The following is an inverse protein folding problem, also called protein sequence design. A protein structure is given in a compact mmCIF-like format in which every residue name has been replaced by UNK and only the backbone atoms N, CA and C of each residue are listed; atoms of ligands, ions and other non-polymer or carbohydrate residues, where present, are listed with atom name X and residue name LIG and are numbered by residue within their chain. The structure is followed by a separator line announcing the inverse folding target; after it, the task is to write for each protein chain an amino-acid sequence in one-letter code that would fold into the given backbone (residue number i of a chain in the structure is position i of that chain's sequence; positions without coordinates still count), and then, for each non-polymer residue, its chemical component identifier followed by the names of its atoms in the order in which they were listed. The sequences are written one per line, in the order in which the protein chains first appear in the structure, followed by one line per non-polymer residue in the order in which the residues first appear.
data_IF_717700098942
#
_entry.id   IF_717700098942
#
_cell.length_a   1.000
_cell.length_b   1.000
_cell.length_c   1.000
_cell.angle_alpha   90.00
_cell.angle_beta   90.00
_cell.angle_gamma   90.00
#
_symmetry.space_group_name_H-M   'P 1'
#
loop_
_entity.id
_entity.type
_entity.pdbx_description
1 polymer ?
#
# COMPACT_ATOMS: atom_id res chain seq x y z
N UNK A 1 -15.06 5.69 -16.58
CA UNK A 1 -13.57 6.32 -16.71
C UNK A 1 -13.16 7.20 -16.05
N UNK A 2 -11.88 6.97 -14.98
CA UNK A 2 -11.73 7.84 -13.90
C UNK A 2 -10.76 8.60 -14.65
N UNK A 3 -10.47 9.88 -14.54
CA UNK A 3 -9.91 10.92 -15.46
C UNK A 3 -8.87 10.75 -14.25
N UNK A 4 -7.55 10.33 -14.45
CA UNK A 4 -6.15 10.57 -13.40
C UNK A 4 -6.05 12.01 -14.23
N UNK A 5 -5.87 13.36 -13.39
CA UNK A 5 -5.14 14.42 -14.25
C UNK A 5 -3.45 14.19 -13.52
N UNK A 6 -2.62 14.29 -14.19
CA UNK A 6 -1.41 13.94 -13.89
C UNK A 6 -0.46 15.30 -12.59
N UNK A 7 -1.45 15.82 -12.36
CA UNK A 7 -1.06 17.24 -11.20
C UNK A 7 -2.10 17.42 -10.28
N UNK A 8 -2.50 16.23 -9.95
CA UNK A 8 -3.54 16.48 -8.52
C UNK A 8 -2.80 15.57 -7.27
N UNK A 9 -2.56 16.40 -6.48
CA UNK A 9 -1.48 16.18 -5.54
C UNK A 9 -1.75 15.09 -4.54
N UNK A 10 -2.61 14.75 -4.12
CA UNK A 10 -3.53 13.80 -3.05
C UNK A 10 -4.55 13.14 -3.99
N UNK A 11 -4.41 11.56 -3.54
CA UNK A 11 -5.26 10.55 -3.59
C UNK A 11 -6.51 10.42 -1.79
N UNK A 12 -7.83 10.52 -2.29
CA UNK A 12 -8.92 10.25 -1.36
C UNK A 12 -9.54 8.63 -2.03
N UNK A 13 -9.73 8.07 -0.46
CA UNK A 13 -10.25 6.39 -0.37
C UNK A 13 -10.81 6.16 0.76
N UNK A 14 -12.10 5.65 0.93
CA UNK A 14 -12.49 5.08 2.02
C UNK A 14 -11.95 4.62 2.76
N UNK A 15 -11.77 4.26 3.65
CA UNK A 15 -11.03 3.20 4.74
C UNK A 15 -12.27 2.34 5.35
N UNK A 16 -12.65 1.43 4.24
CA UNK A 16 -13.63 0.77 4.22
C UNK A 16 -13.17 -0.59 5.49
N UNK A 17 -13.60 -1.29 5.87
CA UNK A 17 -12.96 -2.63 6.63
C UNK A 17 -12.98 -3.77 5.40
N UNK A 18 -13.38 -3.59 4.50
CA UNK A 18 -13.05 -4.47 3.08
C UNK A 18 -11.92 -4.60 2.34
N UNK A 19 -11.86 -3.05 2.67
CA UNK A 19 -10.41 -2.86 1.93
C UNK A 19 -9.24 -2.96 2.83
N UNK A 20 -9.57 -3.23 3.66
CA UNK A 20 -8.33 -3.52 5.09
C UNK A 20 -8.26 -4.55 5.08
N UNK A 21 -9.45 -5.67 5.33
CA UNK A 21 -9.09 -7.03 5.22
C UNK A 21 -8.06 -7.37 3.69
N UNK A 22 -9.05 -6.61 2.72
CA UNK A 22 -8.07 -6.93 1.69
C UNK A 22 -6.35 -6.83 1.72
N UNK A 23 -6.22 -5.68 1.96
CA UNK A 23 -4.65 -5.71 2.28
C UNK A 23 -4.13 -6.74 3.26
N UNK A 24 -4.50 -6.69 4.23
CA UNK A 24 -4.38 -8.06 5.29
C UNK A 24 -4.17 -9.34 4.97
N UNK A 25 -5.12 -9.42 4.03
CA UNK A 25 -5.03 -10.97 3.19
C UNK A 25 -4.45 -10.95 2.52
N UNK A 26 -3.61 -9.87 1.42
CA UNK A 26 -2.57 -10.33 -0.06
C UNK A 26 -1.64 -9.93 0.59
N UNK A 27 -1.31 -9.53 1.68
CA UNK A 27 0.35 -8.56 2.68
C UNK A 27 0.64 -9.82 3.91
N UNK A 28 0.50 -10.90 3.49
CA UNK A 28 1.20 -12.14 4.61
C UNK A 28 2.32 -11.84 5.15
N UNK A 29 2.65 -12.32 6.42
CA UNK A 29 4.03 -11.89 7.18
C UNK A 29 5.17 -12.43 6.26
N UNK A 30 4.47 -13.47 5.64
CA UNK A 30 5.71 -14.26 4.42
C UNK A 30 6.15 -13.33 3.07
N UNK A 31 4.81 -12.82 2.77
CA UNK A 31 5.27 -11.95 1.42
C UNK A 31 5.99 -10.84 1.92
N UNK A 32 5.60 -9.86 3.21
CA UNK A 32 6.32 -8.75 3.52
C UNK A 32 7.89 -8.91 3.97
N UNK A 33 8.11 -10.28 4.64
CA UNK A 33 9.62 -10.82 4.88
C UNK A 33 10.59 -10.95 3.53
N UNK A 34 9.46 -11.63 2.98
CA UNK A 34 10.44 -12.20 0.97
C UNK A 34 10.75 -10.62 -0.07
N UNK A 35 9.87 -9.56 0.43
CA UNK A 35 9.55 -8.53 -0.92
C UNK A 35 10.02 -7.20 -0.38
N UNK A 36 10.10 -7.04 1.18
CA UNK A 36 10.11 -5.71 2.12
C UNK A 36 11.01 -6.30 2.91
N UNK A 37 11.56 -4.77 4.02
CA UNK A 37 12.34 -4.70 4.59
C UNK A 37 11.63 -4.93 6.23
N UNK A 38 10.04 -4.98 6.28
CA UNK A 38 9.43 -5.39 7.34
C UNK A 38 8.96 -6.40 7.70
N UNK A 39 8.49 -7.03 9.04
CA UNK A 39 8.18 -8.88 9.17
C UNK A 39 6.64 -8.68 8.80
N UNK A 40 6.03 -8.13 8.94
CA UNK A 40 4.45 -7.72 8.55
C UNK A 40 3.30 -6.68 8.18
N UNK A 41 2.65 -6.46 7.74
CA UNK A 41 1.80 -5.16 7.34
C UNK A 41 1.73 -4.10 8.38
N UNK A 42 1.56 -4.51 9.81
CA UNK A 42 1.28 -3.90 11.01
C UNK A 42 2.66 -2.94 10.99
N UNK A 43 3.91 -3.22 10.94
CA UNK A 43 5.14 -2.83 10.37
C UNK A 43 5.50 -1.65 9.38
N UNK A 44 4.96 -2.15 8.36
CA UNK A 44 4.86 -1.11 7.09
C UNK A 44 4.11 -0.26 7.45
N UNK A 45 2.73 -0.35 7.73
CA UNK A 45 1.73 1.05 8.66
C UNK A 45 2.05 1.81 9.57
N UNK A 46 2.85 1.45 10.17
CA UNK A 46 3.57 2.07 11.50
C UNK A 46 4.71 2.92 10.95
N UNK A 47 5.52 2.49 10.08
CA UNK A 47 6.93 3.09 9.06
C UNK A 47 6.23 4.02 8.22
N UNK A 48 4.88 3.89 7.37
CA UNK A 48 4.38 4.79 6.35
C UNK A 48 3.24 5.74 6.91
N UNK A 49 3.57 6.06 8.35
CA UNK A 49 2.17 6.93 9.31
C UNK A 49 2.66 8.03 9.19
N UNK A 50 3.51 8.82 8.58
CA UNK A 50 3.76 10.25 8.20
C UNK A 50 3.17 10.36 6.66
N UNK A 51 3.31 9.69 6.01
CA UNK A 51 2.57 9.76 5.16
C UNK A 51 1.00 9.08 4.81
N UNK A 52 0.89 8.26 5.28
CA UNK A 52 -0.69 8.02 5.43
C UNK A 52 -1.27 7.23 6.71
N UNK A 53 -2.31 7.98 7.15
CA UNK A 53 -3.16 7.36 8.28
C UNK A 53 -3.77 6.22 8.27
N UNK A 54 -3.02 5.52 8.64
CA UNK A 54 -4.09 3.81 8.07
C UNK A 54 -5.44 3.60 8.99
N UNK A 55 -5.38 4.73 9.96
CA UNK A 55 -6.77 4.44 11.00
C UNK A 55 -7.87 5.46 11.02
N UNK A 56 -7.50 6.35 9.57
CA UNK A 56 -8.69 7.48 9.42
C UNK A 56 -9.53 7.06 8.80
N UNK A 57 -11.03 7.54 8.71
CA UNK A 57 -12.36 6.90 7.96
C UNK A 57 -11.76 7.07 6.35
N UNK A 58 -10.77 8.00 6.39
CA UNK A 58 -10.60 8.73 4.28
C UNK A 58 -8.78 8.69 5.00
N UNK A 59 -8.50 7.53 3.90
CA UNK A 59 -6.98 7.48 3.45
C UNK A 59 -6.68 8.87 2.51
N UNK A 60 -5.93 9.63 2.75
CA UNK A 60 -5.27 10.26 2.02
C UNK A 60 -3.94 10.54 1.90
N UNK A 61 -3.08 10.77 0.80
CA UNK A 61 -1.78 10.29 0.77
C UNK A 61 -1.76 11.08 -0.99
N UNK A 62 -0.44 11.60 -0.83
CA UNK A 62 -0.03 12.13 -2.10
C UNK A 62 0.88 10.87 -2.86
N UNK A 63 0.59 10.34 -4.36
CA UNK A 63 0.80 9.22 -4.65
C UNK A 63 2.66 9.11 -4.68
N UNK A 64 3.12 10.61 -5.06
CA UNK A 64 4.84 10.09 -5.01
C UNK A 64 5.63 10.05 -3.71
N UNK A 65 5.14 10.58 -2.42
CA UNK A 65 5.56 10.09 -1.17
C UNK A 65 4.98 8.66 -1.02
N UNK A 66 4.43 7.99 -1.16
CA UNK A 66 3.91 6.50 -0.64
C UNK A 66 5.02 5.74 -1.89
N UNK A 67 4.66 6.14 -3.27
CA UNK A 67 5.88 5.73 -3.99
C UNK A 67 7.24 5.94 -4.00
N UNK A 68 7.45 6.58 -3.36
CA UNK A 68 8.89 6.62 -2.97
C UNK A 68 9.13 6.14 -1.40
N UNK A 69 8.21 6.12 -0.57
CA UNK A 69 8.68 5.30 0.34
C UNK A 69 8.60 3.51 -0.07
N UNK A 70 7.44 3.11 -0.84
CA UNK A 70 7.85 1.48 -1.14
C UNK A 70 8.97 1.20 -2.12
N UNK A 71 9.72 2.45 -3.09
CA UNK A 71 10.86 2.19 -3.34
C UNK A 71 12.03 2.23 -2.77
N UNK A 72 12.26 2.61 -1.45
CA UNK A 72 12.96 2.75 -0.12
C UNK A 72 13.03 1.52 0.65
N UNK A 73 11.96 1.32 0.65
CA UNK A 73 11.56 0.08 1.86
C UNK A 73 10.95 -1.43 1.28
N UNK A 74 11.05 -1.82 0.27
CA UNK A 74 10.77 -2.97 -0.24
C UNK A 74 11.23 -2.90 -1.97
N UNK A 75 10.91 -4.07 -2.49
CA UNK A 75 11.47 -4.43 -3.92
C UNK A 75 10.80 -3.72 -5.40
N UNK A 76 10.25 -3.09 -4.99
CA UNK A 76 8.91 -2.41 -5.91
C UNK A 76 9.26 -1.11 -6.50
N UNK A 77 9.14 -0.80 -7.29
CA UNK A 77 8.65 0.95 -7.85
C UNK A 77 7.93 1.69 -7.52
N UNK A 78 6.87 1.18 -7.20
CA UNK A 78 5.50 2.08 -6.80
C UNK A 78 4.54 1.58 -6.00
N UNK A 79 3.13 2.16 -5.21
CA UNK A 79 2.88 1.33 -4.86
C UNK A 79 1.74 0.55 -5.15
N UNK A 80 1.37 0.44 -6.50
CA UNK A 80 0.81 0.01 -7.29
C UNK A 80 1.17 -1.49 -7.97
N UNK A 81 1.90 -1.92 -8.35
CA UNK A 81 3.03 -2.45 -8.47
C UNK A 81 2.98 -3.67 -7.14
N UNK A 82 3.37 -3.53 -6.05
CA UNK A 82 3.69 -3.93 -4.75
C UNK A 82 1.95 -4.39 -4.56
N UNK A 83 0.80 -3.58 -4.78
CA UNK A 83 -0.46 -4.15 -4.39
C UNK A 83 -0.39 -5.44 -5.40
N UNK A 84 -0.24 -4.99 -6.69
CA UNK A 84 -0.82 -6.20 -7.68
C UNK A 84 -0.04 -7.80 -7.31
N UNK A 85 1.35 -7.38 -7.54
CA UNK A 85 2.09 -8.61 -7.22
C UNK A 85 1.43 -9.67 -5.73
N UNK A 86 1.22 -8.80 -5.18
CA UNK A 86 0.90 -9.65 -3.83
C UNK A 86 -0.69 -9.89 -4.14
N UNK A 87 -1.25 -9.39 -4.95
CA UNK A 87 -2.75 -9.83 -4.86
C UNK A 87 -2.23 -10.80 -5.98
N UNK A 88 -1.92 -11.12 -7.05
CA UNK A 88 -1.23 -12.27 -8.12
C UNK A 88 -0.83 -13.67 -7.15
N UNK A 89 0.45 -13.23 -6.33
CA UNK A 89 0.83 -14.09 -5.49
C UNK A 89 -0.56 -14.72 -4.67
N UNK A 90 -1.18 -14.03 -4.05
CA UNK A 90 -2.37 -14.34 -3.21
C UNK A 90 -3.19 -15.78 -3.76
N UNK A 91 -3.86 -15.16 -5.03
CA UNK A 91 -5.05 -15.82 -5.73
C UNK A 91 -4.70 -16.25 -7.13
N UNK A 92 -4.11 -16.38 -7.85
CA UNK A 92 -2.99 -16.49 -9.11
C UNK A 92 -1.98 -17.66 -9.34
N UNK A 93 -2.16 -18.08 -7.64
CA UNK A 93 -0.88 -19.48 -7.30
C UNK A 93 -1.52 -20.58 -7.71
#
# INVERSE_FOLDING_TARGET
MEQTNPNQGYVFLDNAPELMKLLEDIFTDEFMQQHTRFDNFEGFQFSSAVILNWKADTLIYAPPLLDAFVKESTQFGDWDEMVRTATQLRYCS
#
